data_IF_741367847527
#
_entry.id   IF_741367847527
#
_cell.length_a   1.000
_cell.length_b   1.000
_cell.length_c   1.000
_cell.angle_alpha   90.00
_cell.angle_beta   90.00
_cell.angle_gamma   90.00
#
_symmetry.space_group_name_H-M   'P 1'
#
loop_
_entity.id
_entity.type
_entity.pdbx_description
1 polymer ?
#
# COMPACT_ATOMS: atom_id res chain seq x y z
N UNK A 1 -9.21 -13.23 2.07
CA UNK A 1 -9.00 -13.04 0.77
C UNK A 1 -7.41 -14.08 0.30
N UNK A 2 -7.84 -14.97 -0.37
CA UNK A 2 -6.43 -15.75 -0.86
C UNK A 2 -5.56 -14.70 -1.78
N UNK A 3 -4.49 -15.86 -1.75
CA UNK A 3 -3.47 -15.09 -2.91
C UNK A 3 -3.78 -15.12 -4.50
N UNK A 4 -4.83 -15.80 -4.56
CA UNK A 4 -5.15 -16.61 -5.95
C UNK A 4 -6.32 -14.89 -5.99
N UNK A 5 -6.74 -14.66 -4.88
CA UNK A 5 -8.09 -13.37 -5.19
C UNK A 5 -7.22 -11.98 -5.42
N UNK A 6 -6.29 -11.92 -4.53
CA UNK A 6 -5.31 -10.55 -4.32
C UNK A 6 -4.74 -10.77 -5.96
N UNK A 7 -3.99 -12.08 -6.50
CA UNK A 7 -3.45 -11.75 -7.52
C UNK A 7 -4.31 -11.89 -9.18
N UNK A 8 -5.35 -12.14 -8.85
CA UNK A 8 -6.27 -12.03 -9.98
C UNK A 8 -6.61 -10.17 -10.35
N UNK A 9 -7.14 -9.83 -8.99
CA UNK A 9 -7.55 -8.54 -8.87
C UNK A 9 -6.40 -7.53 -9.05
N UNK A 10 -5.55 -7.56 -8.42
CA UNK A 10 -3.97 -6.79 -9.20
C UNK A 10 -3.31 -7.09 -10.36
N UNK A 11 -4.17 -8.29 -11.44
CA UNK A 11 -3.46 -8.47 -12.75
C UNK A 11 -4.61 -7.83 -13.21
N UNK A 12 -5.77 -7.83 -12.63
CA UNK A 12 -6.57 -7.15 -13.41
C UNK A 12 -6.77 -5.68 -13.56
N UNK A 13 -6.37 -5.12 -12.79
CA UNK A 13 -6.04 -3.79 -12.45
C UNK A 13 -4.84 -3.30 -13.42
N UNK A 14 -3.71 -4.27 -13.22
CA UNK A 14 -2.58 -4.11 -14.04
C UNK A 14 -2.77 -4.09 -16.14
N UNK A 15 -3.40 -4.87 -15.68
CA UNK A 15 -3.97 -5.12 -17.20
C UNK A 15 -5.30 -3.82 -18.08
N UNK A 16 -5.58 -3.24 -17.38
CA UNK A 16 -6.55 -1.74 -17.40
C UNK A 16 -5.57 -0.66 -17.26
N UNK A 17 -4.60 -0.75 -16.56
CA UNK A 17 -3.43 0.33 -16.86
C UNK A 17 -2.85 0.29 -18.20
N UNK A 18 -2.45 -0.72 -18.38
CA UNK A 18 -1.27 -1.68 -19.93
C UNK A 18 -2.73 -1.08 -20.62
N UNK A 19 -3.91 -1.28 -20.88
CA UNK A 19 -4.32 -0.90 -21.73
C UNK A 19 -5.07 0.43 -22.06
N UNK A 20 -4.70 1.33 -20.97
CA UNK A 20 -5.09 2.66 -21.31
C UNK A 20 -3.71 3.31 -21.68
N UNK A 21 -2.55 2.63 -21.53
CA UNK A 21 -1.04 3.02 -22.22
C UNK A 21 -0.49 3.78 -21.19
N UNK A 22 -0.42 2.99 -19.75
CA UNK A 22 0.25 3.36 -18.38
C UNK A 22 0.86 2.08 -18.77
N UNK A 23 2.13 2.64 -18.00
CA UNK A 23 3.33 1.23 -17.92
C UNK A 23 4.36 1.68 -17.53
N UNK A 24 5.99 1.34 -17.76
CA UNK A 24 6.90 1.89 -17.33
C UNK A 24 7.26 3.12 -17.23
N UNK A 25 7.87 3.55 -16.08
CA UNK A 25 7.79 4.73 -16.45
C UNK A 25 6.85 5.82 -15.39
N UNK A 26 5.61 5.20 -16.34
CA UNK A 26 4.56 5.67 -15.16
C UNK A 26 4.47 6.06 -13.67
N UNK A 27 4.11 7.06 -13.00
CA UNK A 27 3.44 6.61 -11.90
C UNK A 27 2.26 6.97 -11.48
N UNK A 28 2.05 6.10 -10.20
CA UNK A 28 0.72 5.82 -9.63
C UNK A 28 0.39 6.28 -7.83
N UNK A 29 -0.36 6.70 -7.58
CA UNK A 29 -1.14 6.71 -5.86
C UNK A 29 -2.36 5.91 -5.58
N UNK A 30 -1.94 5.16 -4.11
CA UNK A 30 -3.16 4.89 -3.78
C UNK A 30 -3.58 5.82 -2.25
N UNK A 31 -4.48 6.81 -2.19
CA UNK A 31 -4.73 7.54 -1.24
C UNK A 31 -6.19 6.48 -0.77
N UNK A 32 -5.78 5.72 0.62
CA UNK A 32 -6.56 4.95 1.21
C UNK A 32 -6.10 4.74 2.36
N UNK A 33 -7.23 4.11 3.12
CA UNK A 33 -6.83 3.61 4.67
C UNK A 33 -6.44 2.25 4.01
N UNK A 34 -6.92 1.54 5.60
CA UNK A 34 -5.95 0.38 5.37
C UNK A 34 -7.22 -0.69 4.53
N UNK A 35 -6.68 -0.94 3.41
CA UNK A 35 -7.94 -2.02 3.24
C UNK A 35 -7.00 -3.20 1.65
N UNK A 36 -7.54 -4.05 1.53
CA UNK A 36 -6.78 -5.36 0.60
C UNK A 36 -7.07 -4.46 -0.49
N UNK A 37 -8.18 -4.01 -0.69
CA UNK A 37 -8.28 -3.45 -2.40
C UNK A 37 -6.98 -2.39 -2.43
N UNK A 38 -6.73 -1.24 -1.55
CA UNK A 38 -6.18 -0.80 -1.72
C UNK A 38 -4.17 -1.26 -2.05
N UNK A 39 -4.60 -2.31 -1.32
CA UNK A 39 -2.89 -2.65 -1.63
C UNK A 39 -3.14 -3.69 -2.77
N UNK A 40 -4.34 -4.07 -3.32
CA UNK A 40 -4.26 -4.74 -4.62
C UNK A 40 -3.76 -3.79 -5.85
N UNK A 41 -4.31 -2.65 -5.36
CA UNK A 41 -3.91 -1.33 -6.40
C UNK A 41 -2.63 -1.38 -6.69
N UNK A 42 -2.18 -1.30 -5.29
CA UNK A 42 -0.12 -1.12 -5.32
C UNK A 42 0.24 -2.21 -5.80
N UNK A 43 -0.40 -3.11 -5.94
CA UNK A 43 0.24 -4.42 -6.65
C UNK A 43 0.06 -4.16 -8.09
N UNK A 44 -1.52 -3.75 -8.44
CA UNK A 44 -1.49 -3.70 -9.77
C UNK A 44 -0.71 -2.82 -10.79
N UNK A 45 -0.22 -1.58 -9.87
CA UNK A 45 0.71 -0.65 -10.18
C UNK A 45 2.30 -1.22 -10.64
N UNK A 46 2.31 -2.03 -10.08
CA UNK A 46 4.24 -2.85 -10.26
C UNK A 46 3.81 -3.85 -10.86
N UNK A 47 2.36 -4.50 -11.39
CA UNK A 47 2.23 -5.07 -12.51
C UNK A 47 2.40 -5.01 -13.53
N UNK A 48 1.79 -3.97 -13.57
CA UNK A 48 2.07 -2.71 -15.02
C UNK A 48 3.34 -2.45 -15.48
N UNK A 49 4.47 -2.63 -14.47
CA UNK A 49 5.16 -2.02 -14.26
C UNK A 49 5.95 -0.53 -14.02
N UNK A 50 4.67 0.17 -13.30
CA UNK A 50 4.62 1.10 -12.73
C UNK A 50 5.35 1.78 -11.40
N UNK A 51 5.90 2.65 -11.48
CA UNK A 51 6.56 3.43 -10.18
C UNK A 51 5.29 3.67 -8.96
N UNK A 52 4.82 3.14 -7.86
CA UNK A 52 4.16 3.62 -7.20
C UNK A 52 4.80 4.82 -5.90
N UNK A 53 3.55 5.59 -5.40
CA UNK A 53 4.11 7.26 -5.00
C UNK A 53 3.16 6.39 -3.72
N UNK A 54 3.81 6.55 -2.20
CA UNK A 54 3.03 6.01 -1.27
C UNK A 54 2.52 7.48 -0.65
N UNK A 55 1.52 7.55 -0.73
CA UNK A 55 0.36 8.67 0.10
C UNK A 55 -0.11 8.60 1.36
N UNK A 56 0.12 9.50 2.27
CA UNK A 56 -0.66 8.85 3.54
C UNK A 56 -2.18 9.60 3.63
N UNK A 57 -2.91 8.33 4.29
CA UNK A 57 -4.63 9.15 4.25
C UNK A 57 -5.05 9.75 5.41
N UNK A 58 -3.60 10.12 5.92
CA UNK A 58 -3.89 10.97 7.44
C UNK A 58 -2.86 12.25 6.90
N UNK A 59 -2.35 12.21 5.95
CA UNK A 59 -1.78 13.71 5.85
C UNK A 59 -2.35 14.01 5.45
N UNK A 60 -1.93 16.13 5.97
CA UNK A 60 -3.09 17.28 5.16
C UNK A 60 -2.91 17.04 3.67
N UNK A 61 -3.98 17.25 2.88
CA UNK A 61 -4.60 17.55 1.35
C UNK A 61 -2.92 18.05 0.53
N UNK A 62 -2.71 19.17 1.61
CA UNK A 62 -1.80 19.88 0.95
C UNK A 62 0.00 19.40 1.15
N UNK A 63 0.08 18.30 1.63
CA UNK A 63 1.26 17.12 1.59
C UNK A 63 1.15 15.97 0.84
N UNK A 64 -0.32 15.56 0.96
CA UNK A 64 -0.90 14.53 -0.57
C UNK A 64 -0.32 15.81 -1.76
N UNK A 65 -0.89 16.18 -2.10
CA UNK A 65 -0.73 17.61 -3.22
C UNK A 65 0.24 17.80 -3.46
N UNK A 66 1.32 18.08 -2.55
CA UNK A 66 2.55 18.21 -2.97
C UNK A 66 3.87 17.58 -3.84
N UNK A 67 3.17 16.24 -3.38
CA UNK A 67 3.83 14.52 -3.19
C UNK A 67 3.50 14.04 -4.24
N UNK A 68 2.26 14.47 -4.69
CA UNK A 68 1.70 13.53 -6.23
C UNK A 68 2.17 15.03 -7.63
N UNK A 69 2.01 15.94 -7.14
CA UNK A 69 2.57 17.43 -8.17
C UNK A 69 3.67 16.80 -8.61
N UNK A 70 4.55 16.84 -7.49
CA UNK A 70 6.57 17.20 -7.61
C UNK A 70 6.36 15.67 -8.08
N UNK A 71 6.20 14.28 -8.30
CA UNK A 71 6.28 13.45 -8.51
C UNK A 71 5.82 12.63 -9.52
N UNK A 72 4.61 13.91 -10.58
CA UNK A 72 4.61 13.65 -11.62
C UNK A 72 3.40 12.59 -11.67
N UNK A 73 2.00 11.70 -10.24
CA UNK A 73 1.85 11.37 -10.47
C UNK A 73 0.39 11.16 -11.80
N UNK A 74 0.72 10.13 -12.23
CA UNK A 74 -0.11 9.38 -13.59
C UNK A 74 -1.89 9.47 -13.25
N UNK A 75 -1.89 8.25 -12.20
CA UNK A 75 -2.64 7.42 -11.97
C UNK A 75 -3.21 7.31 -10.24
N UNK A 76 -4.32 7.93 -10.03
CA UNK A 76 -4.56 7.91 -8.34
C UNK A 76 -5.76 7.46 -8.17
N UNK A 77 -5.54 6.36 -7.25
CA UNK A 77 -6.69 5.10 -6.66
C UNK A 77 -6.70 6.09 -4.82
N UNK A 78 -7.78 6.26 -5.12
CA UNK A 78 -8.34 6.56 -3.80
C UNK A 78 -9.90 5.69 -3.32
N UNK A 79 -10.31 6.14 -1.93
CA UNK A 79 -11.35 5.75 -1.30
C UNK A 79 -12.38 6.95 -1.43
N UNK A 80 -13.43 6.65 -1.72
CA UNK A 80 -14.67 7.78 -1.44
C UNK A 80 -14.55 8.43 -0.93
N UNK A 81 -14.19 7.81 0.84
CA UNK A 81 -14.34 8.96 1.67
C UNK A 81 -12.92 10.15 1.42
N UNK A 82 -12.41 10.15 0.70
CA UNK A 82 -11.30 11.61 0.15
C UNK A 82 -11.81 11.43 -1.06
N UNK A 83 -13.01 11.67 -1.30
CA UNK A 83 -13.59 12.44 -2.84
C UNK A 83 -13.49 14.15 -3.03
N UNK A 84 -14.20 14.05 -1.78
CA UNK A 84 -14.42 15.46 -1.88
C UNK A 84 -13.05 16.30 -1.65
N UNK A 85 -12.03 15.81 -1.15
CA UNK A 85 -10.46 16.30 -0.86
C UNK A 85 -9.88 16.50 -2.38
N UNK A 86 -10.22 15.17 -2.95
CA UNK A 86 -9.95 15.15 -3.88
C UNK A 86 -10.02 15.75 -5.21
N UNK A 87 -11.76 16.04 -5.26
CA UNK A 87 -12.15 16.85 -5.97
C UNK A 87 -12.19 18.16 -6.23
N UNK A 88 -11.48 18.80 -4.84
CA UNK A 88 -10.35 19.99 -4.86
C UNK A 88 -9.27 20.39 -4.91
N UNK A 89 -8.59 19.01 -5.50
CA UNK A 89 -7.36 18.89 -5.82
C UNK A 89 -6.98 18.61 -7.21
N UNK A 90 -8.24 18.33 -7.64
CA UNK A 90 -8.20 17.52 -9.60
C UNK A 90 -7.95 18.82 -10.40
N UNK A 91 -8.38 19.95 -10.30
CA UNK A 91 -7.92 20.87 -10.98
C UNK A 91 -5.93 21.58 -10.94
N UNK A 92 -5.67 20.82 -9.78
CA UNK A 92 -3.96 21.33 -9.23
C UNK A 92 -3.38 20.11 -9.84
N UNK A 93 -3.37 19.34 -10.26
CA UNK A 93 -2.47 18.17 -10.56
C UNK A 93 -3.03 17.56 -12.22
N UNK A 94 -2.61 18.41 -13.05
CA UNK A 94 -2.61 18.52 -14.58
C UNK A 94 -2.16 16.97 -14.88
N UNK A 95 -1.60 16.47 -14.59
CA UNK A 95 -0.81 15.03 -14.71
C UNK A 95 -1.18 14.19 -14.66
N UNK A 96 -2.01 14.19 -13.39
CA UNK A 96 -3.45 12.55 -13.27
C UNK A 96 -4.06 12.30 -14.30
N UNK A 97 -3.82 11.67 -14.98
CA UNK A 97 -4.81 11.25 -15.97
C UNK A 97 -5.88 10.23 -15.96
N UNK A 98 -5.66 9.12 -14.67
CA UNK A 98 -6.70 8.75 -15.01
C UNK A 98 -7.29 8.85 -12.83
N UNK A 99 -8.37 9.02 -12.64
CA UNK A 99 -8.73 8.88 -11.31
C UNK A 99 -9.41 7.83 -11.40
N UNK A 100 -9.54 6.88 -9.85
CA UNK A 100 -9.86 5.81 -9.69
C UNK A 100 -10.67 5.98 -8.11
N UNK A 101 -11.89 5.47 -8.23
CA UNK A 101 -12.43 5.27 -6.89
C UNK A 101 -12.81 3.83 -6.80
N UNK A 102 -11.81 3.40 -5.49
CA UNK A 102 -11.78 1.90 -5.13
C UNK A 102 -12.78 1.21 -4.13
N UNK A 103 -14.11 2.06 -4.11
CA UNK A 103 -15.13 1.26 -3.24
C UNK A 103 -16.33 2.50 -3.40
N UNK A 104 -16.42 2.61 -4.82
CA UNK A 104 -17.66 3.14 -4.89
C UNK A 104 -17.51 4.04 -6.36
N UNK A 105 -18.34 4.37 -6.54
CA UNK A 105 -18.59 6.47 -7.35
C UNK A 105 -17.94 7.20 -7.11
N UNK A 106 -17.60 8.29 -7.53
CA UNK A 106 -17.39 9.72 -7.00
C UNK A 106 -17.33 10.45 -8.12
N UNK A 107 -18.94 10.81 -8.21
CA UNK A 107 -19.57 11.79 -9.06
C UNK A 107 -18.69 13.40 -8.97
N UNK A 108 -18.40 13.57 -7.39
CA UNK A 108 -18.24 14.95 -7.60
C UNK A 108 -16.69 15.31 -7.92
N UNK A 109 -15.32 13.54 -8.25
CA UNK A 109 -14.53 14.10 -8.77
C UNK A 109 -14.41 13.73 -10.57
N UNK A 110 -14.06 15.06 -11.72
CA UNK A 110 -14.42 14.86 -12.51
C UNK A 110 -13.95 13.41 -13.36
N UNK A 111 -14.51 12.96 -14.00
CA UNK A 111 -13.28 11.97 -14.85
C UNK A 111 -12.99 10.30 -14.22
N UNK A 112 -14.17 10.52 -12.41
CA UNK A 112 -13.86 9.42 -11.86
C UNK A 112 -14.27 8.36 -12.06
N UNK A 113 -14.08 7.13 -12.32
CA UNK A 113 -14.64 6.11 -12.66
C UNK A 113 -14.17 4.94 -11.35
N UNK A 114 -15.24 4.17 -10.75
CA UNK A 114 -15.12 2.95 -9.71
C UNK A 114 -14.53 1.99 -10.52
N UNK A 115 -13.69 1.56 -9.73
CA UNK A 115 -11.97 0.37 -9.79
C UNK A 115 -13.12 -0.72 -10.58
N UNK A 116 -14.37 -1.28 -9.80
CA UNK A 116 -15.49 -2.18 -10.35
C UNK A 116 -15.67 -2.40 -11.41
N UNK A 117 -15.88 -1.24 -12.12
CA UNK A 117 -16.89 -0.79 -14.01
C UNK A 117 -15.38 -1.25 -14.29
N UNK A 118 -14.28 -0.26 -14.10
CA UNK A 118 -12.97 0.04 -14.96
C UNK A 118 -12.35 -1.47 -15.40
N UNK A 119 -11.94 -1.98 -13.98
CA UNK A 119 -11.72 -3.47 -14.54
C UNK A 119 -12.23 -4.73 -15.01
N UNK A 120 -13.82 -4.79 -14.80
CA UNK A 120 -14.32 -5.41 -15.79
C UNK A 120 -14.51 -6.72 -16.80
N UNK A 121 -13.72 -5.71 -17.74
CA UNK A 121 -13.56 -6.51 -19.19
C UNK A 121 -11.94 -6.74 -18.87
N UNK A 122 -11.73 -6.42 -17.92
CA UNK A 122 -9.57 -7.05 -18.76
C UNK A 122 -9.32 -8.24 -17.52
N UNK A 123 -8.79 -8.66 -18.43
CA UNK A 123 -7.85 -10.37 -17.85
C UNK A 123 -7.56 -10.46 -16.39
N UNK A 124 -7.54 -11.65 -15.58
CA UNK A 124 -7.20 -11.62 -14.73
C UNK A 124 -5.95 -12.34 -15.09
N UNK A 125 -5.13 -12.33 -15.89
CA UNK A 125 -4.03 -13.29 -16.31
C UNK A 125 -3.09 -11.96 -15.55
N UNK A 126 -1.58 -12.62 -15.41
CA UNK A 126 -0.42 -11.74 -15.46
C UNK A 126 -0.01 -11.26 -16.24
N UNK A 127 -0.18 -9.74 -16.29
CA UNK A 127 0.40 -9.27 -17.82
C UNK A 127 1.88 -9.59 -18.02
N UNK A 128 2.47 -9.52 -19.26
CA UNK A 128 3.89 -9.78 -19.82
C UNK A 128 4.54 -8.31 -19.65
N UNK A 129 5.22 -7.82 -19.07
CA UNK A 129 6.19 -6.94 -18.73
C UNK A 129 7.36 -6.89 -18.52
N UNK A 130 7.45 -6.11 -19.74
CA UNK A 130 9.20 -6.27 -19.09
C UNK A 130 10.12 -5.37 -17.82
N UNK A 131 10.64 -5.67 -17.24
CA UNK A 131 11.24 -4.88 -16.30
C UNK A 131 12.59 -5.00 -15.97
N UNK A 132 13.28 -3.84 -15.58
CA UNK A 132 14.43 -4.20 -15.42
C UNK A 132 14.87 -4.07 -14.01
N UNK A 133 15.54 -4.40 -12.99
CA UNK A 133 16.29 -4.87 -12.04
C UNK A 133 16.22 -3.22 -11.51
N UNK A 134 16.72 -2.29 -12.36
CA UNK A 134 16.86 -0.73 -11.81
C UNK A 134 15.78 0.20 -12.00
N UNK A 135 15.09 -0.45 -12.47
CA UNK A 135 13.27 0.56 -12.70
C UNK A 135 12.75 1.11 -11.30
N UNK A 136 12.72 2.30 -11.22
CA UNK A 136 12.10 3.07 -9.87
C UNK A 136 10.70 2.19 -9.83
N UNK A 137 10.44 1.12 -8.49
CA UNK A 137 9.45 0.86 -8.13
C UNK A 137 8.36 1.51 -6.97
N UNK A 138 9.28 2.28 -6.25
CA UNK A 138 8.67 2.91 -5.03
C UNK A 138 9.65 4.31 -5.25
N UNK A 139 8.34 5.44 -5.05
CA UNK A 139 9.16 6.68 -4.89
C UNK A 139 8.24 7.13 -3.71
N UNK A 140 9.47 7.27 -2.58
CA UNK A 140 8.46 8.16 -1.44
C UNK A 140 9.20 9.35 -1.21
N UNK A 141 8.42 9.90 -0.52
CA UNK A 141 8.87 11.35 0.16
C UNK A 141 9.00 11.44 1.34
N UNK A 142 10.06 11.54 1.36
CA UNK A 142 10.76 12.05 2.97
C UNK A 142 10.40 13.36 3.44
N UNK A 143 9.84 13.48 4.80
CA UNK A 143 10.23 14.73 5.55
C UNK A 143 11.39 15.71 6.24
N UNK A 144 11.79 16.51 5.11
CA UNK A 144 13.00 16.67 5.10
C UNK A 144 12.99 18.15 6.32
N UNK A 145 14.23 18.20 6.82
CA UNK A 145 14.29 18.79 8.34
C UNK A 145 14.71 20.67 6.98
N UNK A 146 14.68 20.55 6.08
CA UNK A 146 15.42 21.23 5.62
C UNK A 146 14.54 22.21 4.01
N UNK A 147 12.94 22.15 4.48
CA UNK A 147 12.20 22.17 3.23
C UNK A 147 11.47 21.93 2.99
N UNK A 148 11.29 21.66 0.70
CA UNK A 148 10.53 20.39 0.21
C UNK A 148 10.85 19.08 0.54
N UNK A 149 9.80 18.21 0.58
CA UNK A 149 9.97 17.03 0.53
C UNK A 149 10.94 16.51 -0.45
N UNK A 150 11.90 15.54 -0.29
CA UNK A 150 12.68 14.76 -1.46
C UNK A 150 12.64 13.34 -1.25
N UNK A 151 12.21 13.22 -2.99
CA UNK A 151 12.07 11.88 -3.34
C UNK A 151 12.74 10.98 -3.13
N UNK A 152 12.61 9.77 -2.52
CA UNK A 152 14.18 8.37 -1.70
C UNK A 152 13.12 7.64 -3.46
N UNK A 153 14.11 7.00 -4.56
CA UNK A 153 13.89 5.88 -5.57
C UNK A 153 14.34 4.91 -5.01
N UNK A 154 13.47 3.99 -4.98
CA UNK A 154 13.69 2.29 -4.55
C UNK A 154 13.44 1.91 -5.62
N UNK A 155 15.02 0.90 -6.22
CA UNK A 155 14.37 0.16 -7.40
C UNK A 155 14.19 -1.33 -7.60
N UNK A 156 13.58 -2.16 -8.11
CA UNK A 156 13.11 -3.08 -7.50
C UNK A 156 14.80 -4.47 -7.17
N UNK A 157 15.97 -3.85 -7.73
CA UNK A 157 16.57 -4.18 -7.37
C UNK A 157 16.84 -3.73 -5.40
N UNK A 158 16.71 -2.65 -5.21
CA UNK A 158 16.80 -2.35 -3.54
C UNK A 158 15.64 -2.89 -2.68
N UNK A 159 14.80 -2.52 -3.26
CA UNK A 159 13.29 -3.70 -2.89
C UNK A 159 13.39 -5.22 -2.65
N UNK A 160 14.25 -5.96 -3.36
CA UNK A 160 14.28 -7.41 -3.21
C UNK A 160 15.53 -7.56 -2.37
N UNK A 161 16.36 -7.18 -2.11
CA UNK A 161 17.90 -6.95 -1.38
C UNK A 161 16.95 -6.60 -0.13
N UNK A 162 15.91 -5.62 0.40
CA UNK A 162 15.47 -5.24 1.40
C UNK A 162 14.48 -6.40 1.98
N UNK A 163 13.90 -6.92 1.21
CA UNK A 163 13.39 -8.47 1.13
C UNK A 163 14.18 -9.70 1.90
N UNK A 164 14.91 -10.13 1.27
CA UNK A 164 15.87 -11.08 1.38
C UNK A 164 16.93 -10.48 2.90
N UNK A 165 17.21 -9.40 2.97
CA UNK A 165 17.82 -9.22 4.68
C UNK A 165 16.84 -9.20 5.34
N UNK A 166 15.42 -8.73 5.27
CA UNK A 166 14.30 -9.12 6.16
C UNK A 166 14.27 -10.13 6.75
N UNK A 167 14.50 -11.08 5.77
CA UNK A 167 14.13 -12.96 5.68
C UNK A 167 15.28 -13.34 6.08
N UNK A 168 16.62 -12.41 5.96
CA UNK A 168 17.44 -13.39 6.95
C UNK A 168 17.76 -12.90 8.38
N UNK A 169 17.10 -11.48 8.90
CA UNK A 169 17.55 -11.00 10.45
C UNK A 169 16.20 -11.76 10.74
N UNK A 170 15.24 -12.41 10.36
CA UNK A 170 14.01 -12.86 11.36
C UNK A 170 14.25 -14.35 11.41
N UNK A 171 14.49 -15.07 12.24
CA UNK A 171 14.64 -16.41 12.19
C UNK A 171 13.30 -17.50 12.41
N UNK A 172 13.27 -17.56 11.04
CA UNK A 172 11.61 -18.33 10.26
C UNK A 172 12.10 -19.74 10.43
N UNK A 173 11.70 -20.44 10.90
CA UNK A 173 11.37 -22.35 10.98
C UNK A 173 11.43 -22.83 9.03
N UNK A 174 11.60 -23.70 8.74
CA UNK A 174 11.24 -24.08 7.02
C UNK A 174 10.27 -24.26 7.03
N UNK A 175 9.23 -25.09 7.52
CA UNK A 175 7.79 -24.76 7.33
C UNK A 175 6.79 -23.62 7.65
N UNK A 176 7.52 -23.00 8.37
CA UNK A 176 6.73 -21.87 9.26
C UNK A 176 5.87 -20.81 7.93
N UNK A 177 4.68 -20.54 8.14
CA UNK A 177 3.49 -19.18 7.37
C UNK A 177 3.88 -18.50 8.42
N UNK A 178 4.76 -17.04 8.21
CA UNK A 178 4.56 -15.75 9.26
C UNK A 178 3.00 -15.54 8.87
N UNK A 179 2.63 -15.13 10.24
CA UNK A 179 1.35 -13.70 10.04
C UNK A 179 2.14 -12.07 10.75
N UNK A 180 1.80 -11.75 9.75
CA UNK A 180 2.61 -10.19 9.73
C UNK A 180 1.36 -9.27 10.11
N UNK A 181 1.13 -8.71 11.23
CA UNK A 181 -0.52 -7.36 11.45
C UNK A 181 0.54 -6.20 10.86
N UNK A 182 -0.03 -5.67 9.64
CA UNK A 182 0.05 -4.55 9.37
C UNK A 182 -0.82 -3.34 9.98
N UNK A 183 -0.87 -2.50 11.22
CA UNK A 183 -1.58 -1.49 11.90
C UNK A 183 -1.00 -0.64 11.33
N UNK A 184 0.38 -0.27 10.96
CA UNK A 184 0.59 0.97 9.93
C UNK A 184 0.13 0.95 8.81
N UNK A 185 -0.40 2.21 8.42
CA UNK A 185 -0.67 2.31 6.87
C UNK A 185 0.05 1.67 5.62
N UNK A 186 -1.16 0.61 5.25
CA UNK A 186 -0.55 -0.99 3.82
C UNK A 186 0.10 0.24 3.25
N UNK A 187 -0.78 1.27 2.51
CA UNK A 187 -0.27 2.16 1.49
C UNK A 187 0.79 3.33 1.71
N UNK A 188 1.80 2.47 2.59
CA UNK A 188 2.98 3.18 2.79
C UNK A 188 4.01 2.06 3.30
N UNK A 189 4.76 2.06 4.51
CA UNK A 189 5.63 1.32 5.17
C UNK A 189 4.92 -0.02 5.46
N UNK A 190 4.29 -0.09 5.59
CA UNK A 190 3.67 -1.68 6.38
C UNK A 190 3.36 -2.35 5.73
N UNK A 191 3.04 -1.81 4.16
CA UNK A 191 2.90 -2.93 2.98
C UNK A 191 4.23 -3.36 2.11
N UNK A 192 5.48 -2.32 2.42
CA UNK A 192 6.33 -3.08 2.04
C UNK A 192 7.28 -4.27 2.88
N UNK A 193 6.66 -4.21 4.39
CA UNK A 193 7.14 -4.92 5.51
C UNK A 193 6.08 -6.33 4.90
N UNK A 194 5.08 -6.28 4.42
CA UNK A 194 4.56 -7.38 4.54
C UNK A 194 4.81 -8.10 3.47
N UNK A 195 5.73 -7.45 2.41
CA UNK A 195 6.59 -8.30 1.68
C UNK A 195 7.24 -9.85 1.69
N UNK A 196 8.02 -10.03 2.65
CA UNK A 196 8.99 -11.06 3.15
C UNK A 196 7.77 -11.99 3.89
N UNK A 197 6.73 -11.89 4.46
CA UNK A 197 5.89 -12.55 5.37
C UNK A 197 5.06 -13.03 3.94
N UNK A 198 4.45 -12.35 2.83
CA UNK A 198 4.12 -12.65 1.75
C UNK A 198 5.02 -13.62 0.92
N UNK A 199 6.03 -13.49 0.46
CA UNK A 199 7.18 -14.13 -0.17
C UNK A 199 7.20 -15.45 0.31
N UNK A 200 6.99 -15.88 1.96
CA UNK A 200 6.87 -17.35 2.71
C UNK A 200 5.93 -17.47 2.33
N UNK A 201 4.57 -17.47 2.09
CA UNK A 201 3.42 -17.85 1.92
C UNK A 201 2.37 -17.82 3.43
N UNK A 202 2.79 -16.39 4.07
CA UNK A 202 2.27 -16.34 5.16
C UNK A 202 1.20 -15.56 5.06
N UNK A 203 0.65 -15.29 5.87
CA UNK A 203 -1.13 -14.04 5.82
C UNK A 203 -0.77 -12.84 6.31
N UNK A 204 -1.30 -12.05 5.55
CA UNK A 204 -1.29 -10.39 6.19
C UNK A 204 -2.49 -10.04 6.57
N UNK A 205 -2.60 -9.63 8.36
CA UNK A 205 -3.57 -9.28 8.93
C UNK A 205 -3.69 -7.62 8.88
N UNK A 206 -4.46 -7.17 8.27
CA UNK A 206 -4.71 -5.64 7.83
C UNK A 206 -5.87 -5.41 8.90
N UNK A 207 -5.21 -4.31 10.01
CA UNK A 207 -6.35 -3.37 10.36
C UNK A 207 -6.58 -2.04 10.34
N UNK A 208 -7.56 -1.71 10.12
CA UNK A 208 -8.23 -0.75 9.40
C UNK A 208 -7.82 0.70 10.10
N UNK A 209 -7.53 0.42 11.49
CA UNK A 209 -6.82 1.72 12.39
C UNK A 209 -5.54 0.94 13.38
N UNK A 210 -4.76 1.77 13.81
CA UNK A 210 -3.81 1.52 14.61
C UNK A 210 -4.47 2.01 16.05
N UNK A 211 -5.12 1.12 16.70
CA UNK A 211 -5.89 1.11 17.96
C UNK A 211 -5.42 0.28 18.14
N UNK A 212 -4.69 0.28 19.84
CA UNK A 212 -4.34 -0.47 20.76
C UNK A 212 -4.93 -1.55 21.07
N UNK A 213 -6.36 -1.58 21.36
CA UNK A 213 -7.62 -2.46 21.80
C UNK A 213 -7.34 -3.60 20.46
N UNK A 214 -7.59 -2.85 18.91
CA UNK A 214 -7.71 -3.92 18.36
C UNK A 214 -6.47 -4.85 17.68
N UNK A 215 -5.10 -3.78 17.84
CA UNK A 215 -4.11 -4.93 18.05
C UNK A 215 -3.66 -6.08 18.65
N UNK A 216 -4.18 -5.29 20.50
CA UNK A 216 -3.95 -6.05 21.26
C UNK A 216 -5.17 -7.65 21.32
N UNK A 217 -6.16 -7.44 20.85
CA UNK A 217 -7.05 -8.17 19.99
C UNK A 217 -6.98 -9.28 19.22
N UNK A 218 -6.17 -8.73 18.18
CA UNK A 218 -5.55 -9.18 16.79
C UNK A 218 -4.67 -10.73 16.98
N UNK A 219 -3.68 -10.02 17.87
CA UNK A 219 -2.62 -11.17 18.29
C UNK A 219 -3.15 -12.45 18.67
N UNK A 220 -3.91 -12.66 19.63
CA UNK A 220 -4.23 -13.76 19.88
C UNK A 220 -4.95 -14.63 18.43
N UNK A 221 -6.00 -13.76 18.46
CA UNK A 221 -7.46 -13.81 17.26
C UNK A 221 -6.61 -14.69 16.33
N UNK A 222 -5.22 -13.75 15.73
CA UNK A 222 -5.01 -14.18 14.43
C UNK A 222 -3.33 -15.37 14.45
N UNK A 223 -2.93 -15.38 15.83
CA UNK A 223 -2.17 -16.04 16.15
C UNK A 223 -0.32 -14.82 15.55
N UNK A 224 -0.65 -14.14 15.38
CA UNK A 224 0.24 -12.94 15.09
C UNK A 224 1.68 -13.41 15.38
N UNK A 225 2.49 -13.82 14.17
CA UNK A 225 3.80 -14.13 14.69
C UNK A 225 4.70 -12.76 14.67
N UNK A 226 4.64 -11.89 13.75
CA UNK A 226 5.30 -10.68 13.72
C UNK A 226 4.54 -9.01 13.39
N UNK A 227 5.05 -7.97 13.56
CA UNK A 227 4.14 -6.62 13.41
C UNK A 227 5.40 -5.34 13.06
N UNK A 228 4.89 -4.67 12.54
CA UNK A 228 5.50 -3.48 12.69
C UNK A 228 4.61 -2.60 13.71
N UNK A 229 5.34 -1.32 14.84
CA UNK A 229 4.55 -0.51 14.97
C UNK A 229 5.45 0.59 15.05
N UNK A 230 4.77 1.88 14.35
CA UNK A 230 5.49 3.31 15.00
C UNK A 230 5.77 3.21 16.34
N UNK A 231 6.70 4.36 16.57
CA UNK A 231 6.39 4.67 17.96
C UNK A 231 5.76 5.50 18.52
N UNK A 232 4.75 5.97 18.46
CA UNK A 232 3.46 6.72 18.70
C UNK A 232 2.71 5.46 19.21
N UNK A 233 2.58 4.56 17.98
CA UNK A 233 1.65 2.96 18.79
C UNK A 233 2.34 2.40 19.97
N UNK A 234 3.53 1.97 20.06
CA UNK A 234 4.26 1.77 21.02
C UNK A 234 4.02 2.62 22.43
N UNK A 235 3.77 3.83 22.15
CA UNK A 235 3.95 4.69 23.59
C UNK A 235 2.31 4.38 23.74
N UNK A 236 1.31 4.40 22.74
CA UNK A 236 0.21 4.00 23.21
C UNK A 236 -0.15 2.80 24.35
N UNK A 237 0.68 1.75 23.51
CA UNK A 237 0.28 0.70 24.32
C UNK A 237 0.71 0.76 25.61
N UNK A 238 2.31 1.22 25.73
CA UNK A 238 2.90 0.91 26.96
C UNK A 238 2.03 2.73 28.26
N UNK A 239 0.84 2.96 27.53
CA UNK A 239 -0.13 3.59 28.51
C UNK A 239 -0.98 3.21 28.59
N UNK A 240 -1.05 1.13 28.39
CA UNK A 240 -2.20 1.13 28.83
C UNK A 240 -2.22 0.22 30.59
N UNK A 241 -2.78 0.44 31.19
CA UNK A 241 -2.78 -0.38 32.61
C UNK A 241 -2.63 -1.72 32.28
N UNK A 242 -1.59 -2.51 32.85
CA UNK A 242 -1.69 -4.21 32.65
C UNK A 242 -1.45 -4.68 31.70
N UNK A 243 -0.63 -4.26 30.91
CA UNK A 243 -0.91 -4.43 29.45
C UNK A 243 -0.50 -5.71 29.15
N UNK A 244 0.31 -6.58 30.37
CA UNK A 244 0.11 -7.90 29.73
C UNK A 244 -0.98 -9.03 30.64
N UNK A 245 -1.94 -8.09 30.98
CA UNK A 245 -2.65 -8.97 31.80
C UNK A 245 -3.64 -9.46 30.84
N UNK A 246 -4.08 -10.86 30.77
CA UNK A 246 -4.84 -11.54 29.85
C UNK A 246 -4.82 -11.70 28.37
N UNK A 247 -3.58 -11.10 27.87
CA UNK A 247 -2.88 -11.69 26.58
C UNK A 247 -2.51 -12.25 26.40
N UNK A 248 -2.73 -13.12 24.93
CA UNK A 248 -1.71 -14.13 24.59
C UNK A 248 -0.93 -13.51 23.71
N UNK A 249 0.44 -13.68 23.97
CA UNK A 249 1.42 -13.55 23.33
C UNK A 249 2.43 -14.13 22.37
N UNK A 250 1.92 -15.30 23.41
CA UNK A 250 2.59 -16.78 23.01
C UNK A 250 2.88 -17.09 21.27
N UNK A 251 2.34 -16.23 20.26
CA UNK A 251 2.79 -16.71 19.16
C UNK A 251 3.95 -15.62 18.40
N UNK A 252 4.53 -14.29 18.93
CA UNK A 252 5.09 -13.34 18.83
C UNK A 252 6.28 -13.86 19.42
#
# INVERSE_FOLDING_TARGET
YSFDEVGESSCRIANALLAEGFGREAKGAVWAGNDVTAWSCTLGLWRAGMCWIPVGARNPAAENHFVLDAFDCEVLFFQHEFAPVVAGLHPKLPNVKAWICIDGEAPEVPGARSLQAWVADHPATRPNVDVDLDDVVVLSATGGTTGSPKGVMNTHRSTQTFCAHFMMSCHYEADERPVNLAAAPITHTAGLLSLPCTARGGTVVVLTKPDPALLLQAIPTHRVTEFFLPPTVIYRLLDIPDLNMGVDFSSL
#
